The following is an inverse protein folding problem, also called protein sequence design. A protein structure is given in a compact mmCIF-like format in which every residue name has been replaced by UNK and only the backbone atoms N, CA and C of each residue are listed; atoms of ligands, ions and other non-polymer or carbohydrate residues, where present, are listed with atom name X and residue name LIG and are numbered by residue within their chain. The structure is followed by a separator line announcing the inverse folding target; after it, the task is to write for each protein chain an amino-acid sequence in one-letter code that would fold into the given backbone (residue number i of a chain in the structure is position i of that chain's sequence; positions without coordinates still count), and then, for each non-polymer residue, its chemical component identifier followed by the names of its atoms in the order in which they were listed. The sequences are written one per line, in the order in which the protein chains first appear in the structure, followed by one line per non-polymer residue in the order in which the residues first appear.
data_IF_874382333812
#
_entry.id   IF_874382333812
#
_cell.length_a   1.000
_cell.length_b   1.000
_cell.length_c   1.000
_cell.angle_alpha   90.00
_cell.angle_beta   90.00
_cell.angle_gamma   90.00
#
_symmetry.space_group_name_H-M   'P 1'
#
loop_
_entity.id
_entity.type
_entity.pdbx_description
1 polymer ?
#
# COMPACT_ATOMS: atom_id res chain seq x y z
N UNK A 1 14.29 5.22 -14.40
CA UNK A 1 13.32 5.60 -13.54
C UNK A 1 12.41 5.73 -13.68
N UNK A 2 11.54 4.75 -13.18
CA UNK A 2 10.20 5.23 -13.26
C UNK A 2 9.58 5.98 -13.16
N UNK A 3 7.75 6.41 -13.58
CA UNK A 3 8.03 7.64 -13.01
C UNK A 3 7.05 7.05 -12.17
N UNK A 4 6.88 7.45 -10.66
CA UNK A 4 5.84 7.04 -9.34
C UNK A 4 4.89 8.01 -10.31
N UNK A 5 3.73 6.86 -10.58
CA UNK A 5 1.76 7.39 -10.92
C UNK A 5 1.64 7.18 -9.36
N UNK A 6 0.56 8.51 -8.95
CA UNK A 6 -0.53 7.91 -7.59
C UNK A 6 -1.27 7.68 -8.53
N UNK A 7 -1.90 6.19 -7.83
CA UNK A 7 -3.25 5.55 -8.08
C UNK A 7 -4.58 6.03 -7.28
N UNK A 8 -4.14 5.98 -5.96
CA UNK A 8 -5.33 6.28 -5.00
C UNK A 8 -4.67 6.56 -3.78
N UNK A 9 -5.61 7.43 -2.93
CA UNK A 9 -5.52 7.10 -1.81
C UNK A 9 -5.68 6.04 -0.74
N UNK A 10 -5.30 5.20 -0.25
CA UNK A 10 -5.75 4.38 0.74
C UNK A 10 -5.53 4.59 2.20
N UNK A 11 -6.31 3.50 2.79
CA UNK A 11 -6.63 3.48 4.05
C UNK A 11 -5.88 2.13 4.82
N UNK A 12 -5.98 2.48 5.63
CA UNK A 12 -5.69 0.85 6.68
C UNK A 12 -5.74 0.68 8.11
N UNK A 13 -6.37 0.08 8.97
CA UNK A 13 -6.41 -0.14 10.48
C UNK A 13 -5.10 -0.91 10.26
N UNK A 14 -4.14 -0.30 11.21
CA UNK A 14 -2.85 -1.15 12.12
C UNK A 14 -3.33 -1.91 13.34
N UNK A 15 -2.57 -3.22 13.75
CA UNK A 15 -3.21 -3.66 14.99
C UNK A 15 -2.85 -2.10 15.92
N UNK A 16 -3.46 -2.17 17.24
CA UNK A 16 -3.04 -1.70 17.77
C UNK A 16 -3.83 -0.08 17.74
N UNK A 17 -5.52 -0.33 16.81
CA UNK A 17 -6.49 0.90 16.41
C UNK A 17 -5.97 2.56 15.53
N UNK A 18 -4.52 1.62 15.28
CA UNK A 18 -3.94 3.49 14.84
C UNK A 18 -4.77 3.18 12.91
N UNK A 19 -4.82 4.22 12.60
CA UNK A 19 -5.48 4.37 10.93
C UNK A 19 -3.86 4.64 10.33
N UNK A 20 -3.66 3.85 9.19
CA UNK A 20 -2.63 4.68 8.61
C UNK A 20 -3.31 5.01 7.15
N UNK A 21 -2.93 6.33 7.08
CA UNK A 21 -3.74 6.86 5.59
C UNK A 21 -2.67 7.83 4.82
N UNK A 22 -3.39 7.17 3.46
CA UNK A 22 -2.06 7.86 2.62
C UNK A 22 -1.98 7.61 1.05
N UNK A 23 -1.18 8.19 -0.13
CA UNK A 23 -1.42 7.63 -1.14
C UNK A 23 -0.66 6.80 -1.66
N UNK A 24 -1.35 5.82 -2.63
CA UNK A 24 -0.18 4.58 -3.02
C UNK A 24 -0.07 5.06 -4.80
N UNK A 25 1.11 4.98 -4.56
CA UNK A 25 2.03 5.40 -6.14
C UNK A 25 2.46 4.02 -6.67
N UNK A 26 2.32 3.81 -8.08
CA UNK A 26 2.75 2.76 -8.70
C UNK A 26 4.00 3.31 -9.42
N UNK A 27 4.97 2.38 -9.83
CA UNK A 27 6.38 2.66 -11.26
C UNK A 27 6.30 1.56 -11.84
N UNK A 28 5.62 0.38 -12.09
CA UNK A 28 6.15 -0.53 -13.22
C UNK A 28 4.65 -0.96 -13.15
N UNK A 29 3.11 -1.14 -12.25
CA UNK A 29 2.30 -1.97 -11.96
C UNK A 29 1.96 -3.20 -11.47
N UNK A 30 3.18 -3.38 -11.11
CA UNK A 30 3.67 -4.84 -10.44
C UNK A 30 4.29 -4.34 -8.58
N UNK A 31 4.73 -3.42 -8.56
CA UNK A 31 5.00 -2.60 -7.38
C UNK A 31 4.42 -1.31 -6.99
N UNK A 32 3.73 -1.64 -5.64
CA UNK A 32 2.89 -0.43 -5.14
C UNK A 32 3.50 0.17 -4.08
N UNK A 33 4.00 1.26 -3.57
CA UNK A 33 4.21 2.27 -2.80
C UNK A 33 3.59 3.33 -1.54
N UNK A 34 3.13 2.57 -0.55
CA UNK A 34 1.98 3.39 0.43
C UNK A 34 3.17 4.13 1.17
N UNK A 35 2.49 5.38 0.96
CA UNK A 35 3.54 6.05 2.08
C UNK A 35 1.97 6.89 3.06
N UNK A 36 1.94 6.38 4.43
CA UNK A 36 1.33 7.50 5.20
C UNK A 36 1.51 8.97 5.51
N UNK A 37 0.83 9.37 5.35
CA UNK A 37 0.50 11.01 5.41
C UNK A 37 -0.12 11.47 6.65
N UNK A 38 -0.81 10.58 7.75
CA UNK A 38 -1.73 10.65 8.88
C UNK A 38 -0.60 10.56 9.99
N UNK A 39 -0.23 11.59 10.86
CA UNK A 39 0.21 11.31 12.32
C UNK A 39 1.56 11.04 12.06
N UNK A 40 2.46 12.44 11.40
CA UNK A 40 4.12 12.29 11.79
C UNK A 40 4.35 11.06 11.83
N UNK A 41 4.35 10.03 11.45
CA UNK A 41 5.30 8.79 11.43
C UNK A 41 5.32 8.29 9.82
N UNK A 42 6.81 8.53 9.58
CA UNK A 42 7.35 7.86 8.60
C UNK A 42 6.71 6.39 8.21
N UNK A 43 6.18 5.87 8.29
CA UNK A 43 5.30 4.57 7.51
C UNK A 43 5.07 4.46 6.61
N UNK A 44 6.03 3.77 5.63
CA UNK A 44 6.10 3.04 4.29
C UNK A 44 5.69 1.97 4.07
N UNK A 45 4.91 1.59 3.36
CA UNK A 45 5.53 0.01 2.69
C UNK A 45 4.90 -0.08 1.19
N UNK A 46 5.99 -1.34 0.79
CA UNK A 46 6.40 -1.34 -0.96
C UNK A 46 5.85 -3.18 -0.88
N UNK A 47 3.90 -2.93 -1.49
CA UNK A 47 3.57 -4.05 -2.04
C UNK A 47 4.06 -4.42 -3.35
N UNK A 48 3.75 -5.88 -3.50
CA UNK A 48 4.20 -6.09 -4.96
C UNK A 48 3.21 -7.47 -4.94
N UNK A 49 2.46 -6.92 -5.77
CA UNK A 49 0.96 -7.62 -6.53
C UNK A 49 1.96 -9.04 -7.09
N UNK A 50 1.29 -10.64 -6.71
CA UNK A 50 1.93 -11.97 -6.86
C UNK A 50 0.34 -12.44 -7.20
N UNK A 51 0.72 -13.77 -7.91
CA UNK A 51 -0.73 -14.82 -8.46
C UNK A 51 -0.60 -15.60 -7.17
N UNK A 52 -0.14 -14.97 -6.03
CA UNK A 52 -1.15 -15.92 -4.84
C UNK A 52 -1.36 -14.81 -3.71
N UNK A 53 -1.43 -12.99 -4.63
CA UNK A 53 -2.26 -12.19 -3.91
C UNK A 53 -0.91 -11.06 -3.52
N UNK A 54 -1.58 -10.50 -2.21
CA UNK A 54 -0.50 -8.93 -1.93
C UNK A 54 0.48 -9.45 -0.91
N UNK A 55 1.68 -9.00 -1.45
CA UNK A 55 2.96 -9.32 -0.74
C UNK A 55 3.57 -7.61 -0.15
N UNK A 56 4.30 -7.76 1.51
CA UNK A 56 4.89 -6.90 1.32
C UNK A 56 6.70 -7.14 0.85
N UNK A 57 6.89 -6.45 0.05
CA UNK A 57 8.41 -6.69 -0.72
C UNK A 57 9.64 -5.43 -0.02
N UNK A 58 9.00 -4.76 1.29
CA UNK A 58 9.73 -3.77 2.21
C UNK A 58 9.39 -2.60 2.22
N UNK A 59 9.59 -2.21 3.59
CA UNK A 59 8.86 -1.22 4.38
C UNK A 59 9.81 -0.33 5.45
N UNK A 60 9.17 0.42 6.25
CA UNK A 60 9.42 1.13 7.96
C UNK A 60 10.11 -0.70 8.45
N UNK A 61 11.28 -0.69 9.47
CA UNK A 61 11.71 -2.07 10.09
C UNK A 61 10.74 -2.00 11.03
N UNK A 62 9.34 -1.71 10.87
CA UNK A 62 8.61 -1.99 12.24
C UNK A 62 7.52 -3.17 11.26
N UNK A 63 7.80 -4.49 11.35
CA UNK A 63 6.86 -5.74 10.53
C UNK A 63 5.95 -5.03 11.01
N UNK A 64 4.86 -4.87 9.27
CA UNK A 64 3.84 -4.54 9.04
C UNK A 64 2.30 -5.47 9.13
N UNK A 65 1.76 -5.29 9.66
CA UNK A 65 0.24 -6.76 9.70
C UNK A 65 0.05 -7.14 8.36
N UNK A 66 0.27 -8.34 8.05
CA UNK A 66 -0.19 -8.69 6.80
C UNK A 66 -1.90 -8.37 6.62
N UNK A 67 -2.55 -7.84 7.55
CA UNK A 67 -3.83 -7.62 7.13
C UNK A 67 -3.65 -5.76 6.51
N UNK A 68 -3.01 -5.18 6.58
CA UNK A 68 -2.66 -3.93 6.72
C UNK A 68 -2.59 -4.31 4.64
N UNK A 69 -1.85 -5.33 4.54
CA UNK A 69 -1.22 -5.19 3.15
C UNK A 69 -2.49 -5.63 2.40
N UNK A 70 -2.82 -6.47 2.86
CA UNK A 70 -3.93 -7.09 2.52
C UNK A 70 -5.15 -5.93 2.01
N UNK A 71 -4.94 -4.71 2.94
CA UNK A 71 -6.67 -4.22 3.33
C UNK A 71 -6.05 -3.06 1.73
N UNK A 72 -4.77 -2.58 1.77
CA UNK A 72 -4.84 -1.74 0.80
C UNK A 72 -4.33 -2.28 -0.33
N UNK A 73 -4.04 -3.99 -0.84
CA UNK A 73 -3.86 -4.61 -2.07
C UNK A 73 -5.57 -4.75 -2.40
N UNK A 74 -6.36 -4.84 -1.54
CA UNK A 74 -8.02 -4.87 -2.20
C UNK A 74 -8.05 -3.63 -2.45
N UNK A 75 -7.79 -2.62 -2.08
CA UNK A 75 -8.12 -1.20 -2.55
C UNK A 75 -7.60 -0.91 -3.84
N UNK A 76 -6.55 -1.26 -4.19
CA UNK A 76 -5.85 -1.08 -5.22
C UNK A 76 -6.27 -2.21 -6.48
N UNK A 77 -6.39 -3.35 -6.14
CA UNK A 77 -7.43 -4.10 -6.85
C UNK A 77 -9.09 -3.81 -7.40
N UNK A 78 -9.54 -3.29 -6.37
CA UNK A 78 -10.89 -2.40 -6.88
C UNK A 78 -10.82 -1.39 -7.74
N UNK A 79 -9.94 -0.36 -7.21
CA UNK A 79 -9.18 0.59 -7.63
C UNK A 79 -8.89 0.09 -9.15
N UNK A 80 -7.96 -0.80 -9.68
CA UNK A 80 -7.56 -1.45 -10.94
C UNK A 80 -8.62 -1.40 -11.99
N UNK A 81 -9.99 -2.63 -10.84
CA UNK A 81 -10.77 -3.20 -11.86
C UNK A 81 -12.10 -2.34 -12.28
N UNK A 82 -12.13 -1.21 -11.41
CA UNK A 82 -12.85 -0.70 -12.18
C UNK A 82 -12.80 0.86 -12.90
N UNK A 83 -11.03 0.83 -13.76
CA UNK A 83 -10.68 1.28 -14.53
C UNK A 83 -10.17 0.66 -15.52
N UNK A 84 -10.43 -0.57 -15.98
CA UNK A 84 -10.78 -1.52 -16.89
C UNK A 84 -12.18 -1.41 -18.10
#
# INVERSE_FOLDING_TARGET
MGVKRHLLDAQAKVSGGRIVKGPVTTSDDKTYHFKNQTGGSDFYLYLIRDDNGWYESGGNETEHPQEVVDQIGKQIDDFLSKNE
#
